data_IF_936805939077
#
_entry.id   IF_936805939077
#
_cell.length_a   1.000
_cell.length_b   1.000
_cell.length_c   1.000
_cell.angle_alpha   90.00
_cell.angle_beta   90.00
_cell.angle_gamma   90.00
#
_symmetry.space_group_name_H-M   'P 1'
#
loop_
_entity.id
_entity.type
_entity.pdbx_description
1 polymer ?
#
# COMPACT_ATOMS: atom_id res chain seq x y z
N UNK A 1 -17.77 -36.98 26.10
CA UNK A 1 -17.96 -35.80 27.05
C UNK A 1 -16.41 -34.47 27.52
N UNK A 2 -16.88 -33.38 27.46
CA UNK A 2 -16.09 -32.62 27.43
C UNK A 2 -16.30 -31.16 26.55
N UNK A 3 -17.31 -30.46 26.82
CA UNK A 3 -17.76 -29.13 25.91
C UNK A 3 -16.04 -28.06 26.10
N UNK A 4 -15.26 -27.75 24.92
CA UNK A 4 -14.74 -26.45 25.62
C UNK A 4 -15.61 -25.41 24.39
N UNK A 5 -16.43 -23.97 25.51
CA UNK A 5 -16.53 -22.98 25.13
C UNK A 5 -15.35 -22.14 24.50
N UNK A 6 -15.52 -21.56 23.43
CA UNK A 6 -14.75 -20.33 23.34
C UNK A 6 -15.15 -19.55 23.73
N UNK A 7 -15.04 -18.41 24.34
CA UNK A 7 -15.68 -16.85 24.75
C UNK A 7 -14.73 -16.19 23.61
N UNK A 8 -15.60 -15.25 22.91
CA UNK A 8 -15.38 -14.21 22.35
C UNK A 8 -15.62 -12.90 23.11
N UNK A 9 -14.43 -12.45 23.72
CA UNK A 9 -14.48 -11.22 24.59
C UNK A 9 -15.12 -10.12 23.30
N UNK A 10 -16.26 -9.43 23.07
CA UNK A 10 -16.45 -8.35 22.47
C UNK A 10 -16.47 -7.39 23.75
N UNK A 11 -15.33 -6.61 24.06
CA UNK A 11 -15.60 -5.44 24.61
C UNK A 11 -16.34 -4.34 24.19
N UNK A 12 -17.78 -4.37 24.14
CA UNK A 12 -18.41 -3.08 24.08
C UNK A 12 -18.31 -1.99 25.40
N UNK A 13 -17.70 -1.25 25.38
CA UNK A 13 -17.67 0.18 25.89
C UNK A 13 -19.03 0.93 26.16
N UNK A 14 -19.90 0.58 26.99
CA UNK A 14 -20.62 1.21 27.31
C UNK A 14 -20.52 2.40 27.70
N UNK A 15 -20.67 3.72 27.17
CA UNK A 15 -20.36 5.17 27.48
C UNK A 15 -21.84 5.29 28.42
N UNK A 16 -21.85 5.67 29.90
CA UNK A 16 -22.81 5.80 30.12
C UNK A 16 -23.20 7.42 29.75
N UNK A 17 -24.53 7.57 29.79
CA UNK A 17 -24.93 9.00 29.44
C UNK A 17 -25.47 9.22 30.67
N UNK A 18 -24.80 10.51 31.00
CA UNK A 18 -25.74 11.62 31.89
C UNK A 18 -26.09 12.80 31.45
N UNK A 19 -26.79 12.80 31.35
CA UNK A 19 -28.02 13.44 30.98
C UNK A 19 -27.83 15.17 31.64
N UNK A 20 -26.76 16.10 31.23
CA UNK A 20 -27.06 17.81 32.04
C UNK A 20 -27.46 18.59 31.02
N UNK A 21 -28.14 19.42 31.17
CA UNK A 21 -28.80 20.57 30.01
C UNK A 21 -27.97 20.68 29.71
N UNK A 22 -27.78 21.68 28.27
CA UNK A 22 -27.32 22.65 27.91
C UNK A 22 -25.59 22.77 27.07
N UNK A 23 -25.39 21.65 26.31
CA UNK A 23 -24.45 21.73 25.63
C UNK A 23 -25.04 20.96 24.32
N UNK A 24 -24.56 21.01 23.07
CA UNK A 24 -24.34 19.72 21.78
C UNK A 24 -23.66 18.90 22.22
N UNK A 25 -23.77 17.92 22.98
CA UNK A 25 -22.90 16.83 22.60
C UNK A 25 -22.39 16.54 21.41
N UNK A 26 -21.20 17.32 20.84
CA UNK A 26 -20.42 16.26 19.60
C UNK A 26 -20.47 15.11 20.30
N UNK A 27 -21.57 13.82 19.26
CA UNK A 27 -21.12 12.80 18.93
C UNK A 27 -19.37 12.14 19.20
N UNK A 28 -19.10 11.54 19.93
CA UNK A 28 -17.47 11.58 20.10
C UNK A 28 -16.37 12.06 19.82
N UNK A 29 -16.02 12.92 20.42
CA UNK A 29 -14.63 13.28 20.35
C UNK A 29 -13.78 12.72 21.01
N UNK A 30 -12.48 12.39 20.15
CA UNK A 30 -11.34 11.38 20.32
C UNK A 30 -10.50 11.96 20.41
N UNK A 31 -9.72 11.84 22.31
CA UNK A 31 -8.45 12.13 22.26
C UNK A 31 -7.12 11.67 21.60
N UNK A 32 -6.40 12.53 21.24
CA UNK A 32 -4.43 12.10 20.66
C UNK A 32 -4.03 11.74 21.90
N UNK A 33 -4.25 10.59 22.15
CA UNK A 33 -3.58 9.92 23.36
C UNK A 33 -2.90 8.54 22.98
N UNK A 34 -2.31 7.72 24.33
CA UNK A 34 -1.76 6.61 23.88
C UNK A 34 -2.40 5.36 23.98
N UNK A 35 -3.66 5.95 24.66
CA UNK A 35 -4.86 4.48 25.01
C UNK A 35 -5.71 4.68 23.10
N UNK A 36 -5.59 5.45 22.74
CA UNK A 36 -6.49 5.76 21.80
C UNK A 36 -5.37 5.50 20.48
N UNK A 37 -4.28 5.72 20.47
CA UNK A 37 -3.38 5.64 19.11
C UNK A 37 -1.90 4.98 20.03
N UNK A 38 -2.10 3.80 20.17
CA UNK A 38 -1.05 3.07 20.93
C UNK A 38 0.54 3.46 20.09
N UNK A 39 0.56 3.42 19.18
CA UNK A 39 1.85 3.92 18.36
C UNK A 39 1.94 5.46 17.98
N UNK A 40 3.47 5.63 18.72
CA UNK A 40 3.77 6.95 18.88
C UNK A 40 3.71 7.58 17.32
N UNK A 41 4.24 7.12 16.62
CA UNK A 41 3.97 7.72 15.17
C UNK A 41 2.85 7.62 14.25
N UNK A 42 1.89 6.77 14.39
CA UNK A 42 0.90 6.94 14.36
C UNK A 42 -0.25 8.22 14.91
N UNK A 43 -0.07 8.22 16.05
CA UNK A 43 -0.30 9.30 16.89
C UNK A 43 0.57 10.45 16.79
N UNK A 44 1.31 10.86 16.38
CA UNK A 44 2.64 11.97 15.67
C UNK A 44 1.76 12.54 14.24
N UNK A 45 1.69 11.64 13.93
CA UNK A 45 1.09 11.94 11.91
C UNK A 45 -0.57 12.16 12.59
N UNK A 46 -1.43 11.47 13.60
CA UNK A 46 -2.56 11.99 13.27
C UNK A 46 -2.68 13.23 14.02
N UNK A 47 -1.82 13.85 14.59
CA UNK A 47 -2.05 15.20 15.47
C UNK A 47 -1.97 16.66 13.96
N UNK A 48 -1.66 16.05 13.46
CA UNK A 48 -2.12 16.74 11.89
C UNK A 48 -3.41 17.52 11.42
N UNK A 49 -4.51 16.54 12.00
CA UNK A 49 -6.07 16.44 11.92
C UNK A 49 -6.45 17.36 13.21
N UNK A 50 -5.50 17.33 13.97
CA UNK A 50 -6.40 18.18 15.13
C UNK A 50 -6.18 20.10 14.66
N UNK A 51 -7.31 20.25 14.10
CA UNK A 51 -6.73 21.76 13.47
C UNK A 51 -6.75 22.94 14.64
N UNK A 52 -7.86 22.74 15.50
CA UNK A 52 -7.62 23.34 16.75
C UNK A 52 -6.68 23.38 18.32
N UNK A 53 -5.66 22.53 17.88
CA UNK A 53 -4.85 21.97 18.42
C UNK A 53 -5.46 21.93 20.26
N UNK A 54 -6.68 21.64 20.30
CA UNK A 54 -7.15 20.68 21.62
C UNK A 54 -6.35 19.76 22.62
N UNK A 55 -5.76 19.02 21.46
CA UNK A 55 -5.54 17.45 21.55
C UNK A 55 -7.06 16.45 21.27
N UNK A 56 -7.81 17.12 20.55
CA UNK A 56 -8.93 16.07 20.68
C UNK A 56 -9.49 16.03 19.12
N UNK A 57 -10.13 15.28 18.50
CA UNK A 57 -10.08 15.01 17.26
C UNK A 57 -11.83 15.00 17.65
N UNK A 58 -12.92 16.03 16.82
CA UNK A 58 -14.09 15.79 16.41
C UNK A 58 -14.50 15.34 15.60
N UNK A 59 -15.83 14.69 15.48
CA UNK A 59 -16.19 13.86 14.02
C UNK A 59 -15.90 14.85 12.92
N UNK A 60 -16.30 16.47 12.45
CA UNK A 60 -15.92 16.74 11.35
C UNK A 60 -14.37 16.90 10.93
N UNK A 61 -13.50 16.63 11.89
CA UNK A 61 -11.94 16.39 11.75
C UNK A 61 -11.55 15.47 10.86
N UNK A 62 -12.00 14.59 11.38
CA UNK A 62 -11.87 13.16 11.12
C UNK A 62 -12.90 12.75 9.80
N UNK A 63 -13.90 13.05 9.91
CA UNK A 63 -14.54 12.80 8.68
C UNK A 63 -13.94 13.67 7.87
N UNK A 64 -13.38 14.89 7.56
CA UNK A 64 -12.57 15.11 6.69
C UNK A 64 -11.50 14.47 6.00
N UNK A 65 -10.86 13.54 6.35
CA UNK A 65 -9.78 12.91 6.32
C UNK A 65 -9.84 12.03 5.42
N UNK A 66 -9.49 11.84 4.17
CA UNK A 66 -9.59 10.95 3.25
C UNK A 66 -8.21 9.94 2.96
N UNK A 67 -7.40 10.51 2.92
CA UNK A 67 -5.62 9.89 3.42
C UNK A 67 -5.00 10.29 4.15
N UNK A 68 -4.73 8.88 4.65
CA UNK A 68 -3.57 8.69 5.77
C UNK A 68 -1.81 8.81 5.20
N UNK A 69 -1.45 9.55 5.80
CA UNK A 69 0.47 9.79 5.25
C UNK A 69 1.15 9.19 6.49
N UNK A 70 1.93 8.35 6.33
CA UNK A 70 2.54 7.90 7.75
C UNK A 70 4.29 8.44 7.46
N UNK A 71 4.52 9.46 6.62
CA UNK A 71 6.02 9.76 5.57
C UNK A 71 6.27 10.56 6.79
N UNK A 72 5.63 11.30 7.87
CA UNK A 72 6.33 12.56 8.84
C UNK A 72 7.12 12.06 9.78
N UNK A 73 6.89 10.63 10.16
CA UNK A 73 7.91 9.99 11.04
C UNK A 73 9.56 10.52 11.75
N UNK A 74 9.79 11.68 10.68
CA UNK A 74 11.56 12.40 10.97
C UNK A 74 11.73 12.74 12.12
N UNK A 75 10.67 12.99 13.21
CA UNK A 75 10.73 13.99 14.52
C UNK A 75 11.15 13.04 15.33
N UNK A 76 10.97 11.95 15.73
CA UNK A 76 11.15 11.28 16.80
C UNK A 76 12.48 10.60 16.94
N UNK A 77 13.42 10.79 17.80
CA UNK A 77 14.82 9.99 17.83
C UNK A 77 14.28 9.17 18.88
N UNK A 78 13.45 9.51 19.63
CA UNK A 78 12.83 8.21 20.66
C UNK A 78 11.86 7.57 19.80
N UNK A 79 12.01 7.12 19.03
CA UNK A 79 11.12 5.58 18.35
C UNK A 79 12.24 4.60 18.51
N UNK A 80 12.37 3.94 19.45
CA UNK A 80 12.63 2.51 20.26
C UNK A 80 11.88 1.67 19.71
N UNK A 81 12.60 0.82 18.72
CA UNK A 81 12.16 -0.89 18.54
C UNK A 81 10.77 -1.49 18.17
N UNK A 82 9.86 -1.06 17.91
CA UNK A 82 8.89 -1.63 17.06
C UNK A 82 9.04 -1.74 15.60
N UNK A 83 9.33 -3.07 14.52
CA UNK A 83 8.94 -3.21 13.39
C UNK A 83 7.80 -3.12 12.95
N UNK A 84 7.03 -2.94 13.79
CA UNK A 84 5.56 -3.10 13.27
C UNK A 84 5.10 -2.09 13.48
N UNK A 85 3.97 -1.27 12.62
CA UNK A 85 2.92 -0.18 13.04
C UNK A 85 1.89 -0.77 13.25
N UNK A 86 1.62 -0.19 14.63
CA UNK A 86 0.78 -0.72 15.22
C UNK A 86 -0.81 0.91 14.73
N UNK A 87 -1.87 0.25 13.85
CA UNK A 87 -2.73 1.20 13.60
C UNK A 87 -3.91 1.19 14.28
N UNK A 88 -4.33 0.47 15.33
CA UNK A 88 -5.50 0.95 16.58
C UNK A 88 -5.63 2.38 16.75
N UNK A 89 -7.01 2.95 16.32
CA UNK A 89 -7.59 4.17 16.55
C UNK A 89 -8.13 4.61 14.92
N UNK A 90 -7.12 4.26 13.87
CA UNK A 90 -7.88 4.76 13.21
C UNK A 90 -8.74 4.38 12.44
N UNK A 91 -9.61 3.09 12.72
CA UNK A 91 -10.76 2.89 12.08
C UNK A 91 -11.80 3.40 13.07
N UNK A 92 -11.16 4.74 13.34
CA UNK A 92 -12.07 5.85 13.89
C UNK A 92 -12.44 7.13 13.10
N UNK A 93 -11.29 7.28 11.66
CA UNK A 93 -11.62 7.62 10.79
C UNK A 93 -12.09 7.10 9.79
N UNK A 94 -13.09 6.80 9.41
CA UNK A 94 -14.72 6.25 9.06
C UNK A 94 -14.28 6.72 7.36
N UNK A 95 -13.84 7.69 6.81
CA UNK A 95 -13.53 8.21 5.38
C UNK A 95 -12.11 8.05 4.27
N UNK A 96 -10.80 7.34 5.23
CA UNK A 96 -9.68 6.69 4.59
C UNK A 96 -9.94 6.05 3.58
N UNK A 97 -9.71 6.30 2.40
CA UNK A 97 -9.86 5.34 1.47
C UNK A 97 -8.46 5.30 0.65
N UNK A 98 -7.14 5.90 1.01
CA UNK A 98 -6.19 6.28 0.65
C UNK A 98 -4.98 5.74 2.12
N UNK A 99 -3.77 5.14 1.89
CA UNK A 99 -2.87 5.05 2.85
C UNK A 99 -1.62 4.71 1.91
N UNK A 100 -0.92 6.27 2.20
CA UNK A 100 0.70 6.14 2.09
C UNK A 100 1.50 5.76 3.57
N UNK A 101 1.82 4.38 3.28
CA UNK A 101 3.79 3.99 3.83
C UNK A 101 5.08 4.51 3.71
N UNK A 102 5.65 4.85 3.57
CA UNK A 102 7.02 5.57 3.17
C UNK A 102 7.75 4.98 4.44
N UNK A 103 8.34 3.96 4.57
CA UNK A 103 9.05 3.27 5.28
C UNK A 103 10.64 3.04 4.90
N UNK A 104 10.97 3.74 3.75
CA UNK A 104 12.23 4.18 3.32
C UNK A 104 13.14 4.92 4.10
N UNK A 105 12.87 5.75 5.39
CA UNK A 105 13.32 6.56 5.89
C UNK A 105 14.42 6.38 6.78
N UNK A 106 16.09 6.54 5.93
CA UNK A 106 17.08 6.49 7.17
C UNK A 106 16.89 7.36 8.21
N UNK A 107 17.30 6.86 9.34
CA UNK A 107 17.53 7.63 10.58
C UNK A 107 19.24 8.49 10.31
N UNK A 108 19.37 9.32 11.01
CA UNK A 108 20.68 10.29 10.98
C UNK A 108 21.39 9.36 10.95
N UNK A 109 22.17 9.67 10.22
CA UNK A 109 23.31 8.11 10.18
C UNK A 109 23.60 7.24 9.71
N UNK A 110 22.05 7.21 8.71
CA UNK A 110 22.56 6.34 7.18
C UNK A 110 22.11 5.00 7.83
N UNK A 111 21.39 4.36 8.81
CA UNK A 111 21.42 3.25 9.50
C UNK A 111 19.73 2.85 9.12
N UNK A 112 19.56 1.91 8.47
CA UNK A 112 18.08 1.27 7.80
C UNK A 112 17.55 0.45 8.90
N UNK A 113 16.57 0.98 9.21
CA UNK A 113 16.11 -0.07 10.16
C UNK A 113 15.14 -0.78 9.43
N UNK A 114 15.06 -2.59 9.95
CA UNK A 114 13.85 -3.20 9.48
C UNK A 114 12.46 -3.10 9.96
N UNK A 115 12.18 -2.86 8.58
CA UNK A 115 9.96 -3.14 8.65
C UNK A 115 9.91 -4.13 8.50
N UNK A 116 9.00 -4.56 9.52
CA UNK A 116 7.88 -5.86 9.21
C UNK A 116 6.53 -5.24 9.40
N UNK A 117 6.41 -5.48 7.63
CA UNK A 117 4.80 -4.90 7.39
C UNK A 117 4.38 -6.80 7.40
N UNK A 118 3.65 -6.45 8.54
CA UNK A 118 2.61 -7.65 8.78
C UNK A 118 1.24 -6.70 8.64
N UNK A 119 0.75 -6.21 8.11
CA UNK A 119 -0.24 -5.23 8.10
C UNK A 119 -1.85 -6.32 8.93
N UNK A 120 -1.52 -6.63 9.78
CA UNK A 120 -2.42 -7.91 11.08
C UNK A 120 -3.53 -7.31 11.38
N UNK A 121 -3.28 -6.08 11.38
CA UNK A 121 -5.12 -4.98 11.41
C UNK A 121 -5.26 -3.86 10.19
N UNK A 122 -4.95 -3.74 9.32
CA UNK A 122 -5.13 -3.08 8.21
C UNK A 122 -6.22 -3.24 7.90
N UNK A 123 -7.01 -3.60 7.22
CA UNK A 123 -8.50 -4.09 6.59
C UNK A 123 -9.13 -3.46 8.08
N UNK A 124 -9.10 -3.94 9.24
CA UNK A 124 -9.93 -3.21 10.48
C UNK A 124 -9.81 -2.36 10.80
N UNK A 125 -8.62 -1.33 10.59
CA UNK A 125 -8.37 0.20 10.72
C UNK A 125 -8.27 0.85 9.59
N UNK A 126 -8.29 0.50 8.46
CA UNK A 126 -8.87 1.12 6.94
C UNK A 126 -9.62 0.02 6.67
N UNK A 127 -11.21 0.61 6.93
CA UNK A 127 -12.22 -0.57 5.95
C UNK A 127 -12.71 -0.28 5.00
N UNK A 128 -12.43 0.89 4.67
CA UNK A 128 -12.93 1.96 3.30
C UNK A 128 -11.55 1.73 2.53
N UNK A 129 -10.40 1.09 2.77
CA UNK A 129 -8.84 1.70 1.49
C UNK A 129 -9.41 0.93 0.53
N UNK A 130 -9.10 1.59 -0.57
CA UNK A 130 -8.75 1.53 -1.97
C UNK A 130 -7.57 1.69 -2.40
N UNK A 131 -6.98 2.38 -1.94
CA UNK A 131 -5.50 3.16 -2.79
C UNK A 131 -4.50 2.53 -1.44
N UNK A 132 -3.39 1.62 -1.69
CA UNK A 132 -2.20 1.70 -0.61
C UNK A 132 -0.96 2.09 -1.84
N UNK A 133 0.11 2.48 -1.05
CA UNK A 133 1.33 3.10 -2.02
C UNK A 133 2.40 2.71 -0.53
N UNK A 134 2.99 1.76 -0.73
CA UNK A 134 4.17 1.33 0.65
C UNK A 134 5.17 1.57 -0.29
N UNK A 135 6.19 2.32 0.44
CA UNK A 135 7.38 2.43 -0.01
C UNK A 135 8.12 1.68 1.12
N UNK A 136 9.11 0.47 0.87
CA UNK A 136 10.43 -0.09 1.82
C UNK A 136 10.92 0.37 1.70
N UNK A 137 12.09 -0.24 2.18
CA UNK A 137 13.58 -0.28 2.07
C UNK A 137 14.21 -1.39 2.19
N UNK A 138 15.57 -1.91 2.24
CA UNK A 138 16.55 -3.04 1.71
C UNK A 138 16.28 -4.43 3.02
N UNK A 139 15.72 -4.12 3.85
CA UNK A 139 15.45 -4.46 4.98
C UNK A 139 13.96 -5.36 5.13
N UNK A 140 12.99 -4.38 4.06
CA UNK A 140 11.32 -4.77 4.59
C UNK A 140 10.81 -5.94 3.89
N UNK A 141 10.22 -6.59 5.11
CA UNK A 141 9.53 -7.81 4.92
C UNK A 141 8.29 -7.37 4.55
N UNK A 142 7.71 -7.85 3.52
CA UNK A 142 6.73 -7.91 3.12
C UNK A 142 5.56 -8.90 3.12
N UNK A 143 4.37 -8.87 3.38
CA UNK A 143 3.30 -9.99 3.81
C UNK A 143 1.85 -9.01 3.20
N UNK A 144 1.60 -9.45 2.16
CA UNK A 144 0.31 -8.87 1.76
C UNK A 144 -1.33 -9.66 2.56
N UNK A 145 -0.86 -10.46 2.69
CA UNK A 145 -1.74 -11.19 3.33
C UNK A 145 -3.09 -10.57 4.07
N UNK A 146 -2.40 -9.39 4.99
CA UNK A 146 -3.37 -8.57 5.45
C UNK A 146 -4.32 -7.90 4.80
N UNK A 147 -3.89 -7.47 3.24
CA UNK A 147 -4.88 -7.43 2.12
C UNK A 147 -6.06 -8.07 1.38
N UNK A 148 -5.86 -9.62 2.16
CA UNK A 148 -6.93 -10.32 1.48
C UNK A 148 -8.40 -9.74 1.98
N UNK A 149 -9.23 -10.13 1.14
CA UNK A 149 -10.50 -9.28 0.54
C UNK A 149 -10.77 -7.84 0.92
N UNK A 150 -10.21 -7.38 0.97
CA UNK A 150 -10.16 -5.91 1.10
C UNK A 150 -10.78 -5.56 -0.22
N UNK A 151 -10.93 -4.02 -0.22
CA UNK A 151 -11.90 -2.87 -1.43
C UNK A 151 -10.81 -2.53 -2.15
N UNK A 152 -9.45 -3.00 -1.94
CA UNK A 152 -8.24 -2.41 -2.75
C UNK A 152 -8.38 -2.77 -4.24
N UNK A 153 -8.19 -1.17 -4.37
CA UNK A 153 -8.60 -0.99 -6.14
C UNK A 153 -6.90 -0.98 -6.78
N UNK A 154 -6.15 0.05 -5.93
CA UNK A 154 -4.97 0.80 -6.23
C UNK A 154 -3.93 -0.23 -5.21
N UNK A 155 -2.89 -0.84 -5.85
CA UNK A 155 -1.43 -0.98 -5.25
C UNK A 155 -0.12 -0.45 -5.80
N UNK A 156 0.72 0.35 -5.24
CA UNK A 156 1.76 0.88 -5.51
C UNK A 156 2.85 0.44 -4.26
N UNK A 157 3.76 -0.78 -4.72
CA UNK A 157 5.16 -1.39 -4.08
C UNK A 157 6.14 -0.96 -4.41
N UNK A 158 7.16 0.25 -3.60
CA UNK A 158 8.15 0.92 -3.99
C UNK A 158 9.41 0.35 -3.36
N UNK A 159 10.22 -0.12 -3.79
CA UNK A 159 11.92 -0.37 -3.07
C UNK A 159 11.97 -1.31 -2.18
N UNK A 160 10.74 -2.53 -2.85
CA UNK A 160 10.73 -3.29 -1.80
C UNK A 160 11.69 -4.19 -2.13
N UNK A 161 12.70 -5.45 -1.35
CA UNK A 161 13.55 -6.21 -1.53
C UNK A 161 13.58 -7.55 -1.78
N UNK A 162 12.14 -7.97 -1.86
CA UNK A 162 11.94 -9.26 -1.97
C UNK A 162 11.78 -9.85 -3.14
N UNK A 163 12.61 -11.06 -3.30
CA UNK A 163 13.29 -11.60 -4.73
C UNK A 163 12.29 -12.54 -4.83
N UNK A 164 11.21 -12.85 -3.87
CA UNK A 164 9.92 -13.46 -4.43
C UNK A 164 8.64 -12.55 -3.89
N UNK A 165 7.98 -12.48 -4.53
CA UNK A 165 6.28 -11.81 -3.79
C UNK A 165 5.42 -12.74 -4.49
N UNK A 166 4.91 -12.34 -3.47
CA UNK A 166 3.68 -13.81 -3.49
C UNK A 166 2.45 -12.75 -3.46
N UNK A 167 1.98 -12.82 -4.22
CA UNK A 167 0.63 -11.70 -4.94
C UNK A 167 -0.76 -13.23 -4.69
N UNK A 168 -0.67 -14.21 -3.98
CA UNK A 168 -1.80 -14.93 -3.68
C UNK A 168 -2.67 -14.08 -2.80
N UNK A 169 -2.30 -13.44 -1.83
CA UNK A 169 -3.39 -12.72 -1.33
C UNK A 169 -4.00 -11.84 -1.87
N UNK A 170 -3.88 -11.24 -2.68
CA UNK A 170 -4.55 -9.93 -3.65
C UNK A 170 -5.77 -11.00 -4.55
N UNK A 171 -5.54 -12.03 -4.87
CA UNK A 171 -6.65 -12.80 -5.84
C UNK A 171 -8.02 -12.47 -5.27
N UNK A 172 -8.44 -12.47 -3.90
CA UNK A 172 -9.54 -11.83 -3.16
C UNK A 172 -9.91 -10.49 -3.51
N UNK A 173 -8.90 -9.34 -3.53
CA UNK A 173 -9.18 -7.93 -3.52
C UNK A 173 -9.86 -7.79 -4.94
N UNK A 174 -10.39 -6.25 -4.75
CA UNK A 174 -10.98 -5.32 -6.54
C UNK A 174 -9.93 -4.97 -7.26
N UNK A 175 -8.38 -5.22 -6.55
CA UNK A 175 -6.73 -4.34 -7.79
C UNK A 175 -7.64 -4.48 -8.94
N UNK A 176 -7.11 -3.28 -9.51
CA UNK A 176 -7.52 -2.58 -10.39
C UNK A 176 -6.35 -2.33 -11.38
N UNK A 177 -4.93 -2.15 -10.67
CA UNK A 177 -4.04 -1.21 -10.80
C UNK A 177 -2.78 -1.75 -10.16
N UNK A 178 -1.74 -2.16 -10.16
CA UNK A 178 -0.77 -2.81 -9.70
C UNK A 178 0.69 -2.30 -10.56
N UNK A 179 1.26 -1.59 -9.35
CA UNK A 179 2.46 -0.97 -10.01
C UNK A 179 3.75 -1.48 -8.55
N UNK A 180 4.86 -1.65 -9.27
CA UNK A 180 5.77 -2.58 -8.79
C UNK A 180 7.12 -1.49 -8.87
N UNK A 181 7.45 -0.92 -8.20
CA UNK A 181 8.68 0.27 -8.70
C UNK A 181 9.84 0.25 -7.62
N UNK A 182 11.08 0.21 -8.17
CA UNK A 182 12.13 -0.15 -8.04
C UNK A 182 12.36 -1.22 -6.99
N UNK A 183 11.30 -2.35 -7.32
CA UNK A 183 11.89 -3.53 -6.55
C UNK A 183 12.87 -4.63 -6.80
N UNK A 184 13.81 -4.97 -6.17
CA UNK A 184 14.64 -6.16 -6.50
C UNK A 184 14.16 -7.36 -6.48
N UNK A 185 13.27 -7.76 -7.92
CA UNK A 185 12.20 -9.34 -7.80
C UNK A 185 13.25 -9.66 -9.19
N UNK A 186 13.42 -11.03 -8.75
CA UNK A 186 13.91 -11.29 -10.16
C UNK A 186 13.22 -12.23 -11.13
N UNK A 187 11.66 -12.59 -10.11
CA UNK A 187 10.76 -13.47 -11.05
C UNK A 187 8.85 -12.74 -10.20
N UNK A 188 8.49 -12.67 -11.35
CA UNK A 188 7.15 -12.09 -11.06
C UNK A 188 5.73 -13.17 -11.48
N UNK A 189 5.20 -14.06 -10.64
CA UNK A 189 3.75 -14.91 -10.89
C UNK A 189 2.94 -14.16 -10.80
N UNK A 190 2.15 -14.04 -12.21
CA UNK A 190 0.94 -13.09 -12.39
C UNK A 190 -0.54 -14.16 -12.34
N UNK A 191 -0.11 -15.06 -12.09
CA UNK A 191 -1.34 -16.53 -12.08
C UNK A 191 -2.04 -16.14 -11.15
N UNK A 192 -1.70 -15.77 -9.63
CA UNK A 192 -2.99 -15.66 -8.60
C UNK A 192 -3.78 -14.42 -9.06
N UNK A 193 -3.74 -13.63 -10.07
CA UNK A 193 -4.72 -12.42 -10.64
C UNK A 193 -4.84 -12.64 -11.63
N UNK A 194 -4.89 -13.79 -12.52
CA UNK A 194 -5.71 -14.59 -13.84
C UNK A 194 -7.35 -14.26 -13.81
N UNK A 195 -7.71 -14.28 -12.37
CA UNK A 195 -9.59 -14.04 -12.31
C UNK A 195 -9.99 -13.07 -11.97
N UNK A 196 -8.77 -11.72 -11.68
CA UNK A 196 -9.02 -10.81 -11.39
C UNK A 196 -9.43 -9.63 -12.41
N UNK A 197 -9.18 -7.85 -11.99
CA UNK A 197 -10.43 -7.45 -13.59
C UNK A 197 -9.29 -6.18 -12.98
N UNK A 198 -7.95 -6.73 -13.01
CA UNK A 198 -6.56 -6.02 -12.99
C UNK A 198 -6.43 -5.23 -14.39
N UNK A 199 -6.58 -4.10 -14.67
CA UNK A 199 -6.90 -3.40 -16.11
C UNK A 199 -5.08 -2.58 -16.31
N UNK A 200 -4.76 -2.03 -15.23
CA UNK A 200 -2.99 -1.31 -15.46
C UNK A 200 -2.17 -2.37 -15.05
N UNK A 201 -0.85 -2.86 -15.06
CA UNK A 201 0.32 -3.41 -14.91
C UNK A 201 1.66 -2.04 -15.17
N UNK A 202 2.35 -2.05 -13.99
CA UNK A 202 3.06 -1.52 -13.88
C UNK A 202 4.58 -1.97 -13.28
N UNK A 203 5.61 -2.21 -14.16
CA UNK A 203 6.88 -2.75 -14.11
C UNK A 203 7.88 -1.72 -14.23
N UNK A 204 8.18 -0.99 -13.06
CA UNK A 204 9.09 0.29 -13.37
C UNK A 204 10.64 0.02 -12.60
N UNK A 205 11.55 -0.17 -13.47
CA UNK A 205 12.74 -0.34 -12.89
C UNK A 205 13.33 -1.73 -12.29
N UNK A 206 12.46 -2.21 -12.24
CA UNK A 206 12.71 -3.79 -11.68
C UNK A 206 13.48 -4.94 -12.04
N UNK A 207 14.18 -5.84 -10.91
CA UNK A 207 15.45 -6.78 -11.66
C UNK A 207 14.84 -7.72 -12.17
N UNK A 208 13.79 -8.02 -13.14
CA UNK A 208 12.94 -9.26 -13.64
C UNK A 208 14.27 -9.90 -14.49
N UNK A 209 14.05 -11.25 -14.66
CA UNK A 209 14.98 -11.45 -15.62
C UNK A 209 14.15 -12.27 -17.16
N UNK A 210 12.46 -12.30 -16.75
CA UNK A 210 11.02 -12.72 -17.62
C UNK A 210 10.08 -12.35 -17.09
N UNK A 211 9.18 -12.08 -18.20
CA UNK A 211 7.67 -11.41 -17.51
C UNK A 211 6.99 -12.06 -18.45
N UNK A 212 5.94 -13.05 -17.95
CA UNK A 212 4.85 -13.62 -18.34
C UNK A 212 3.36 -12.93 -18.18
N UNK A 213 3.15 -12.11 -19.14
CA UNK A 213 1.93 -11.42 -18.52
C UNK A 213 0.87 -12.13 -19.16
N UNK A 214 1.00 -12.95 -19.73
CA UNK A 214 -0.28 -13.99 -20.90
C UNK A 214 -1.57 -14.41 -19.47
N UNK A 215 -1.81 -14.70 -17.67
CA UNK A 215 -2.44 -14.68 -17.19
C UNK A 215 -3.01 -13.40 -17.07
N UNK A 216 -3.34 -12.46 -17.56
CA UNK A 216 -3.87 -10.98 -17.70
C UNK A 216 -4.68 -10.67 -19.10
N UNK A 217 -4.34 -12.14 -19.72
CA UNK A 217 -5.16 -11.95 -21.42
C UNK A 217 -5.98 -11.21 -21.77
N UNK A 218 -6.99 -11.30 -20.74
CA UNK A 218 -8.67 -11.01 -20.94
C UNK A 218 -8.76 -9.39 -20.26
N UNK A 219 -8.23 -9.19 -19.40
CA UNK A 219 -7.85 -8.19 -18.58
C UNK A 219 -7.21 -7.04 -18.45
N UNK A 220 -6.18 -6.73 -19.07
CA UNK A 220 -4.89 -6.07 -18.88
C UNK A 220 -5.38 -4.58 -20.30
N UNK A 221 -5.13 -4.09 -20.01
CA UNK A 221 -4.99 -2.81 -20.80
C UNK A 221 -4.06 -1.47 -20.66
N UNK A 222 -3.20 -1.86 -20.02
CA UNK A 222 -2.14 -0.90 -20.04
C UNK A 222 -1.06 -1.69 -19.38
N UNK A 223 -0.08 -1.76 -19.82
CA UNK A 223 1.54 -2.14 -19.54
C UNK A 223 2.45 -1.37 -20.06
N UNK A 224 3.56 -1.21 -18.83
CA UNK A 224 4.17 -0.15 -18.56
C UNK A 224 5.74 -1.36 -17.93
N UNK A 225 6.63 -0.97 -18.56
CA UNK A 225 7.70 -1.96 -18.72
C UNK A 225 9.09 -1.04 -18.38
N UNK A 226 9.22 0.03 -18.01
CA UNK A 226 10.28 0.93 -17.65
C UNK A 226 9.79 2.32 -17.30
N UNK A 227 10.67 3.51 -17.06
CA UNK A 227 10.05 4.52 -16.91
C UNK A 227 9.55 5.36 -18.15
N UNK A 228 8.18 6.11 -17.82
CA UNK A 228 7.89 7.01 -19.43
C UNK A 228 8.78 8.19 -18.88
N UNK A 229 8.96 7.89 -20.36
CA UNK A 229 9.90 9.32 -20.60
C UNK A 229 9.95 10.86 -20.40
N UNK A 230 8.25 10.92 -20.24
CA UNK A 230 7.30 12.47 -20.29
C UNK A 230 8.06 12.52 -18.55
N UNK A 231 7.90 12.12 -17.64
CA UNK A 231 8.91 13.04 -16.79
C UNK A 231 10.53 13.39 -16.38
N UNK A 232 11.07 12.58 -17.65
CA UNK A 232 12.64 13.59 -18.29
C UNK A 232 12.45 14.14 -19.14
N UNK A 233 11.80 14.19 -19.95
CA UNK A 233 11.79 14.82 -20.86
C UNK A 233 11.94 16.75 -20.44
N UNK A 234 11.23 17.43 -19.60
CA UNK A 234 11.43 18.62 -19.00
C UNK A 234 12.84 18.85 -18.05
N UNK A 235 13.65 17.74 -18.17
CA UNK A 235 15.01 17.70 -17.79
C UNK A 235 16.32 17.45 -18.47
N UNK A 236 15.81 17.05 -19.68
CA UNK A 236 16.85 16.91 -20.55
C UNK A 236 17.85 15.91 -20.83
N UNK A 237 16.94 14.81 -19.55
CA UNK A 237 17.61 13.39 -19.60
C UNK A 237 16.76 12.44 -20.43
N UNK A 238 18.03 11.77 -21.23
CA UNK A 238 17.42 10.32 -22.01
C UNK A 238 16.43 8.81 -20.96
N UNK A 239 15.77 8.31 -21.83
CA UNK A 239 15.32 7.45 -20.78
C UNK A 239 16.36 6.64 -19.59
N UNK A 240 16.27 6.49 -18.73
CA UNK A 240 16.67 5.94 -17.90
C UNK A 240 16.81 4.41 -17.70
N UNK A 241 17.76 3.87 -18.15
CA UNK A 241 18.06 2.22 -18.41
C UNK A 241 17.28 1.20 -17.08
N UNK A 242 16.05 0.74 -17.67
CA UNK A 242 15.89 -0.31 -16.75
C UNK A 242 16.82 -1.69 -15.92
N UNK A 243 16.51 -1.91 -14.71
CA UNK A 243 17.30 -2.97 -14.44
C UNK A 243 16.91 -4.27 -14.63
N UNK A 244 15.81 -4.35 -15.86
CA UNK A 244 15.49 -5.68 -15.86
C UNK A 244 16.07 -6.12 -17.24
N UNK A 245 16.20 -7.60 -17.20
CA UNK A 245 17.13 -8.39 -17.89
C UNK A 245 16.15 -9.37 -18.97
N UNK A 246 14.92 -9.26 -18.92
CA UNK A 246 14.75 -9.82 -20.32
C UNK A 246 14.63 -9.77 -21.58
N UNK A 247 14.93 -10.76 -22.28
CA UNK A 247 15.50 -10.48 -24.15
C UNK A 247 13.98 -10.46 -24.62
N UNK A 248 12.90 -11.22 -24.79
CA UNK A 248 11.38 -11.13 -25.32
C UNK A 248 10.39 -10.77 -24.40
N UNK A 249 9.51 -10.56 -24.71
CA UNK A 249 8.15 -9.70 -24.78
C UNK A 249 6.78 -10.04 -25.75
N UNK A 250 6.07 -11.34 -25.08
CA UNK A 250 5.36 -11.69 -25.23
C UNK A 250 3.70 -11.15 -25.23
N UNK A 251 3.40 -10.25 -25.84
CA UNK A 251 2.04 -9.99 -26.23
C UNK A 251 0.82 -10.40 -26.91
N UNK A 252 1.35 -11.75 -28.10
CA UNK A 252 0.23 -12.37 -28.74
C UNK A 252 -0.62 -12.63 -28.14
N UNK A 253 -1.41 -12.46 -26.91
CA UNK A 253 -2.88 -13.39 -26.27
C UNK A 253 -3.26 -12.25 -25.71
N UNK A 254 -2.87 -11.03 -26.24
CA UNK A 254 -3.71 -9.87 -25.20
C UNK A 254 -4.62 -9.43 -26.07
N UNK A 255 -5.80 -9.90 -25.53
CA UNK A 255 -7.23 -9.49 -26.21
C UNK A 255 -7.44 -8.15 -26.13
N UNK A 256 -7.18 -7.33 -24.52
CA UNK A 256 -7.86 -6.19 -24.05
C UNK A 256 -6.56 -4.79 -24.09
N UNK A 257 -5.74 -5.06 -24.28
CA UNK A 257 -3.97 -4.45 -24.35
C UNK A 257 -4.26 -3.09 -24.91
N UNK A 258 -4.47 -2.02 -24.46
CA UNK A 258 -4.21 -0.78 -25.99
C UNK A 258 -3.13 -0.20 -25.51
N UNK A 259 -2.35 -0.03 -24.07
CA UNK A 259 -1.26 0.81 -24.09
C UNK A 259 -0.09 0.01 -23.87
N UNK A 260 1.33 0.26 -24.30
CA UNK A 260 2.34 -0.77 -24.15
C UNK A 260 3.20 0.18 -24.58
N UNK A 261 4.47 0.21 -23.03
CA UNK A 261 5.63 1.35 -22.52
C UNK A 261 6.49 0.22 -22.43
N UNK A 262 7.83 0.04 -23.26
CA UNK A 262 8.44 -0.42 -22.83
C UNK A 262 10.10 0.01 -23.39
N UNK A 263 10.04 1.03 -22.64
CA UNK A 263 11.11 2.03 -22.72
C UNK A 263 12.40 1.74 -21.63
N UNK A 264 13.72 2.19 -22.06
CA UNK A 264 14.45 1.92 -21.17
C UNK A 264 14.83 0.55 -20.78
N UNK A 265 14.78 -0.22 -21.32
CA UNK A 265 15.12 -1.98 -21.78
C UNK A 265 16.08 -2.41 -22.71
N UNK A 266 17.49 -2.25 -22.40
CA UNK A 266 18.62 -2.83 -23.26
C UNK A 266 18.36 -4.31 -23.93
N UNK A 267 17.99 -5.14 -23.11
CA UNK A 267 18.41 -6.58 -22.99
C UNK A 267 16.74 -7.16 -23.89
N UNK A 268 16.11 -5.90 -24.13
CA UNK A 268 14.61 -6.18 -24.28
C UNK A 268 14.93 -6.14 -26.53
N UNK A 269 14.90 -7.11 -27.06
CA UNK A 269 15.48 -7.79 -28.55
C UNK A 269 14.13 -8.44 -29.41
N UNK A 270 12.97 -8.70 -28.71
CA UNK A 270 11.92 -9.53 -29.62
C UNK A 270 10.53 -8.48 -28.91
N UNK A 271 9.60 -8.26 -29.05
CA UNK A 271 7.96 -7.96 -28.76
C UNK A 271 6.76 -9.05 -29.86
N UNK A 272 6.08 -9.97 -29.25
CA UNK A 272 5.96 -10.40 -30.08
C UNK A 272 4.24 -9.64 -30.04
N UNK A 273 3.09 -9.02 -30.83
CA UNK A 273 2.27 -8.81 -30.80
C UNK A 273 1.48 -9.68 -31.67
N UNK A 274 0.10 -9.76 -31.33
CA UNK A 274 -1.13 -10.05 -31.84
C UNK A 274 -1.09 -10.19 -33.07
N UNK A 275 -1.38 -10.85 -34.45
CA UNK A 275 -1.46 -10.59 -35.73
C UNK A 275 -3.45 -10.11 -35.79
N UNK A 276 -3.20 -8.84 -36.31
CA UNK A 276 -4.36 -8.59 -36.57
C UNK A 276 -5.40 -9.20 -37.17
#
# INVERSE_FOLDING_TARGET
MRNVKWFLASALLAAGILFGAGNHVDAASVKIDEKTFPDACVRASVDKYDINKDGILSDEERGKVTTFSYTDLRISQDYKESSKIDFTGMQLFGNIHSLKLDLHYQAAGGIEKEWDYRGDNLSACFPKLESLYLRGNSKTKLDLTALKNSSLKYLVLENMPAQQMDLTPLSTTKLETLSLEDCKISALNLKPLTKMNLKKLYVINCTLKSIDVSPLKNTLQELWLGEPQQMYLSLGKECMQTKAKYKTLDLSQMKRLKRVYACGIPSLTKVTLKKG
#
